data_IF_944475067059
#
_entry.id   IF_944475067059
#
_cell.length_a   1.000
_cell.length_b   1.000
_cell.length_c   1.000
_cell.angle_alpha   90.00
_cell.angle_beta   90.00
_cell.angle_gamma   90.00
#
_symmetry.space_group_name_H-M   'P 1'
#
loop_
_entity.id
_entity.type
_entity.pdbx_description
1 polymer ?
#
# COMPACT_ATOMS: atom_id res chain seq x y z
N UNK A 1 -7.63 7.35 -3.44
CA UNK A 1 -7.34 5.82 -2.92
C UNK A 1 -5.85 5.94 -3.22
N UNK A 2 -5.45 6.05 -4.69
CA UNK A 2 -3.64 5.76 -5.43
C UNK A 2 -2.92 7.02 -4.57
N UNK A 3 -3.38 8.45 -4.01
CA UNK A 3 -2.40 9.34 -3.56
C UNK A 3 -2.40 8.79 -1.93
N UNK A 4 -3.09 8.42 -1.41
CA UNK A 4 -3.09 8.01 0.01
C UNK A 4 -1.79 6.92 0.25
N UNK A 5 -2.02 5.58 -1.13
CA UNK A 5 -0.85 5.07 -0.96
C UNK A 5 0.36 5.25 -1.53
N UNK A 6 0.17 6.26 -2.58
CA UNK A 6 1.88 6.93 -2.80
C UNK A 6 2.82 7.78 -1.84
N UNK A 7 1.61 8.40 -1.37
CA UNK A 7 2.22 9.09 0.31
C UNK A 7 2.37 8.31 1.10
N UNK A 8 1.74 6.77 1.33
CA UNK A 8 2.35 5.71 2.25
C UNK A 8 3.89 5.04 2.30
N UNK A 9 3.84 4.89 0.94
CA UNK A 9 4.85 4.31 0.13
C UNK A 9 6.51 4.56 1.09
N UNK A 10 6.81 5.79 0.93
CA UNK A 10 7.83 6.77 1.45
C UNK A 10 7.87 6.49 2.69
N UNK A 11 6.88 6.72 3.84
CA UNK A 11 6.65 6.87 4.74
C UNK A 11 7.16 5.31 4.99
N UNK A 12 6.76 4.25 4.89
CA UNK A 12 7.29 2.91 5.00
C UNK A 12 8.54 2.15 4.58
N UNK A 13 9.10 2.48 3.62
CA UNK A 13 10.10 3.00 3.02
C UNK A 13 11.32 3.28 3.01
N UNK A 14 10.85 4.56 2.91
CA UNK A 14 12.17 5.97 2.90
C UNK A 14 12.40 5.95 1.31
N UNK A 15 11.47 5.35 0.34
CA UNK A 15 11.99 6.18 -1.10
C UNK A 15 10.89 6.11 -2.03
N UNK A 16 10.49 6.37 -2.73
CA UNK A 16 9.37 7.25 -3.80
C UNK A 16 8.90 5.62 -4.33
N UNK A 17 7.81 5.61 -4.67
CA UNK A 17 7.12 4.86 -5.31
C UNK A 17 7.88 4.83 -6.85
N UNK A 18 8.54 4.34 -7.66
CA UNK A 18 8.91 4.04 -9.06
C UNK A 18 7.22 3.42 -10.15
N UNK A 19 7.51 3.42 -11.08
CA UNK A 19 6.59 3.41 -12.29
C UNK A 19 5.73 2.23 -11.82
N UNK A 20 6.76 1.41 -11.57
CA UNK A 20 6.18 -0.39 -11.08
C UNK A 20 7.06 -0.39 -9.61
N UNK A 21 6.16 -0.16 -8.20
CA UNK A 21 6.76 -0.02 -7.16
C UNK A 21 7.08 -1.50 -6.77
N UNK A 22 7.90 -1.53 -6.18
CA UNK A 22 8.52 -3.06 -5.35
C UNK A 22 7.40 -2.85 -4.21
N UNK A 23 7.37 -4.64 -3.84
CA UNK A 23 6.43 -4.90 -2.18
C UNK A 23 7.37 -3.68 -1.60
N UNK A 24 6.69 -3.12 -0.83
CA UNK A 24 7.29 -2.26 0.93
C UNK A 24 8.15 -3.40 1.37
N UNK A 25 7.83 -4.07 2.04
CA UNK A 25 8.53 -5.51 3.01
C UNK A 25 9.79 -5.93 1.93
N UNK A 26 9.95 -5.58 0.68
CA UNK A 26 11.23 -5.92 -0.28
C UNK A 26 12.11 -4.64 -0.05
N UNK A 27 11.60 -3.59 0.50
CA UNK A 27 12.74 -2.43 0.28
C UNK A 27 12.89 -2.27 1.95
N UNK A 28 11.41 -2.20 2.74
CA UNK A 28 12.00 -1.95 4.31
C UNK A 28 11.59 -3.61 5.46
N UNK A 29 12.92 -4.41 5.46
CA UNK A 29 12.56 -6.01 5.36
C UNK A 29 11.58 -5.74 6.90
N UNK A 30 12.03 -5.03 7.87
CA UNK A 30 11.12 -4.55 9.56
C UNK A 30 9.57 -4.51 8.95
N UNK A 31 9.02 -4.08 7.90
CA UNK A 31 7.28 -4.82 7.17
C UNK A 31 7.01 -5.78 7.15
N UNK A 32 6.06 -6.02 8.07
CA UNK A 32 4.95 -7.50 8.04
C UNK A 32 4.72 -7.57 6.69
N UNK A 33 4.47 -8.47 5.40
CA UNK A 33 3.99 -8.77 4.65
C UNK A 33 2.89 -8.07 3.94
N UNK A 34 1.94 -8.16 5.36
CA UNK A 34 0.40 -7.31 4.91
C UNK A 34 0.32 -6.19 4.90
N UNK A 35 1.46 -4.92 4.55
CA UNK A 35 1.70 -4.05 4.26
C UNK A 35 1.55 -3.84 2.18
N UNK A 36 2.41 -5.12 2.03
CA UNK A 36 2.66 -5.65 0.19
C UNK A 36 1.05 -5.68 -0.40
N UNK A 37 0.50 -5.77 0.38
CA UNK A 37 -1.24 -6.17 -0.31
C UNK A 37 -1.64 -4.78 -0.34
N UNK A 38 -2.01 -3.73 0.89
CA UNK A 38 -2.50 -3.25 0.22
C UNK A 38 -1.92 -1.73 0.29
N UNK A 39 -0.35 -1.58 -0.09
CA UNK A 39 0.28 -0.56 -0.62
C UNK A 39 -0.30 -0.91 -2.11
N UNK A 40 0.08 -2.40 -2.37
CA UNK A 40 -0.15 -2.41 -4.04
C UNK A 40 -1.23 -2.47 -4.83
N UNK A 41 -2.41 -2.35 -3.96
CA UNK A 41 -4.00 -2.73 -4.16
C UNK A 41 -3.65 -0.83 -4.57
N UNK A 42 -3.27 -0.24 -2.99
CA UNK A 42 -3.56 1.14 -3.36
C UNK A 42 -3.22 1.74 -4.61
N UNK A 43 -1.86 1.66 -5.08
CA UNK A 43 -1.20 2.13 -5.97
C UNK A 43 -1.24 1.15 -7.28
N UNK A 44 -2.43 0.29 -7.88
CA UNK A 44 -2.10 0.10 -8.96
C UNK A 44 -2.40 0.72 -9.83
N UNK A 45 -1.77 0.50 -10.85
CA UNK A 45 -1.60 0.77 -12.54
C UNK A 45 -3.10 0.90 -12.95
N UNK A 46 -4.16 0.23 -12.68
CA UNK A 46 -5.46 0.20 -13.26
C UNK A 46 -5.86 0.38 -12.01
N UNK A 47 -7.18 1.58 -12.24
CA UNK A 47 -8.26 1.56 -11.21
C UNK A 47 -9.29 0.75 -10.74
N UNK A 48 -9.44 -0.03 -11.98
CA UNK A 48 -10.78 -1.22 -11.35
C UNK A 48 -9.78 -2.15 -10.46
N UNK A 49 -8.28 -2.04 -10.31
CA UNK A 49 -7.27 -2.85 -9.40
C UNK A 49 -7.24 -2.57 -8.09
N UNK A 50 -7.46 -0.89 -7.55
CA UNK A 50 -7.51 0.28 -6.50
C UNK A 50 -8.50 -0.09 -5.63
N UNK A 51 -8.22 0.20 -4.44
CA UNK A 51 -9.66 0.56 -3.52
C UNK A 51 -10.90 1.33 -4.52
N UNK A 52 -12.01 1.22 -4.58
CA UNK A 52 -12.50 1.90 -5.30
C UNK A 52 -13.57 3.19 -4.39
N UNK A 53 -13.18 3.27 -3.15
CA UNK A 53 -13.56 4.63 -2.27
C UNK A 53 -12.68 4.31 -0.93
N UNK A 54 -12.99 5.18 -0.23
CA UNK A 54 -12.20 5.36 1.34
C UNK A 54 -12.65 4.26 2.11
N UNK A 55 -13.91 3.93 1.91
CA UNK A 55 -14.79 3.08 2.96
C UNK A 55 -14.54 1.37 2.50
N UNK A 56 -14.00 0.85 1.16
CA UNK A 56 -13.68 0.12 1.52
C UNK A 56 -12.07 -0.22 1.56
N UNK A 57 -11.27 1.05 1.62
CA UNK A 57 -9.57 1.17 2.24
C UNK A 57 -9.73 1.00 3.51
N UNK A 58 -10.44 1.49 4.27
CA UNK A 58 -10.19 1.11 6.06
C UNK A 58 -10.35 -0.05 5.89
N UNK A 59 -11.42 -1.11 6.15
CA UNK A 59 -11.04 -2.16 6.43
C UNK A 59 -9.85 -2.79 6.29
N UNK A 60 -8.87 -2.88 4.81
CA UNK A 60 -8.00 -2.84 4.87
C UNK A 60 -6.71 -2.56 5.96
N UNK A 61 -6.88 -1.35 6.38
CA UNK A 61 -5.71 -0.91 7.34
C UNK A 61 -6.23 -1.31 8.64
N UNK A 62 -7.53 -1.61 8.78
CA UNK A 62 -7.63 -2.14 9.83
C UNK A 62 -7.20 -3.61 10.22
N UNK A 63 -6.97 -4.66 8.71
CA UNK A 63 -6.58 -5.67 8.77
C UNK A 63 -4.76 -5.90 9.48
N UNK A 64 -4.08 -4.95 9.10
CA UNK A 64 -3.21 -4.72 9.37
C UNK A 64 -2.28 -4.31 10.76
N UNK A 65 -3.59 -3.92 11.88
CA UNK A 65 -3.16 -4.16 13.11
C UNK A 65 -4.40 -4.86 13.37
N UNK A 66 -4.67 -5.83 12.95
CA UNK A 66 -5.63 -7.38 13.70
C UNK A 66 -4.75 -8.20 14.44
N UNK A 67 -4.32 -8.08 15.84
CA UNK A 67 -3.55 -8.96 16.48
C UNK A 67 -3.72 -10.88 15.93
#
# INVERSE_FOLDING_TARGET
MYSVGVMRYPMLTGALPSERPGCPSAVNPELVSKWDWFVKKAIAPSVKDRFTSADEMLPGLGTLFAK
#
